data_IF_331921993947
#
_entry.id   IF_331921993947
#
_cell.length_a   1.000
_cell.length_b   1.000
_cell.length_c   1.000
_cell.angle_alpha   90.00
_cell.angle_beta   90.00
_cell.angle_gamma   90.00
#
_symmetry.space_group_name_H-M   'P 1'
#
loop_
_entity.id
_entity.type
_entity.pdbx_description
1 polymer ?
#
# COMPACT_ATOMS: atom_id res chain seq x y z
N UNK A 1 19.84 4.58 -15.62
CA UNK A 1 19.41 5.42 -15.93
C UNK A 1 18.47 6.23 -14.40
N UNK A 2 18.83 6.99 -13.90
CA UNK A 2 18.55 7.52 -12.49
C UNK A 2 16.52 7.93 -12.92
N UNK A 3 15.57 7.67 -12.77
CA UNK A 3 14.55 8.48 -13.05
C UNK A 3 13.86 9.23 -11.37
N UNK A 4 14.46 10.51 -11.20
CA UNK A 4 13.89 11.77 -10.84
C UNK A 4 12.29 11.30 -10.18
N UNK A 5 11.43 10.88 -10.24
CA UNK A 5 10.37 10.79 -10.22
C UNK A 5 9.89 10.12 -8.60
N UNK A 6 9.79 10.91 -7.68
CA UNK A 6 8.93 10.10 -6.42
C UNK A 6 7.74 9.05 -6.42
N UNK A 7 7.00 9.23 -8.14
CA UNK A 7 5.93 8.41 -8.01
C UNK A 7 6.52 7.29 -9.04
N UNK A 8 5.51 6.19 -9.13
CA UNK A 8 5.85 5.55 -10.35
C UNK A 8 4.99 5.68 -11.15
N UNK A 9 5.21 5.68 -12.75
CA UNK A 9 4.24 5.77 -13.75
C UNK A 9 3.57 4.33 -13.94
N UNK A 10 2.25 4.29 -13.39
CA UNK A 10 1.72 3.27 -13.81
C UNK A 10 0.84 2.51 -14.87
N UNK A 11 0.97 3.98 -16.24
CA UNK A 11 0.77 4.11 -17.54
C UNK A 11 2.19 2.70 -17.83
N UNK A 12 3.11 3.22 -17.49
CA UNK A 12 4.67 2.27 -18.24
C UNK A 12 4.10 0.78 -17.40
N UNK A 13 4.57 -0.13 -18.44
CA UNK A 13 4.10 -1.09 -17.67
C UNK A 13 5.14 -1.96 -16.86
N UNK A 14 6.46 -1.49 -17.18
CA UNK A 14 7.86 -1.69 -16.44
C UNK A 14 7.93 -0.80 -15.03
N UNK A 15 7.26 0.40 -15.31
CA UNK A 15 7.35 0.68 -13.74
C UNK A 15 6.38 0.15 -12.61
N UNK A 16 5.41 -0.01 -13.22
CA UNK A 16 4.04 -0.68 -13.04
C UNK A 16 4.23 -1.88 -12.15
N UNK A 17 5.07 -3.12 -12.99
CA UNK A 17 5.32 -4.27 -12.28
C UNK A 17 6.34 -3.93 -11.27
N UNK A 18 6.87 -3.52 -11.28
CA UNK A 18 7.97 -2.49 -10.39
C UNK A 18 7.12 -2.28 -8.76
N UNK A 19 6.22 -1.37 -8.92
CA UNK A 19 5.93 -0.84 -8.03
C UNK A 19 4.92 -1.55 -7.43
N UNK A 20 3.86 -2.61 -8.07
CA UNK A 20 3.08 -3.87 -7.64
C UNK A 20 3.26 -4.68 -6.75
N UNK A 21 4.95 -5.09 -7.32
CA UNK A 21 5.61 -5.90 -6.67
C UNK A 21 6.20 -5.12 -5.11
N UNK A 22 6.86 -4.23 -5.50
CA UNK A 22 7.22 -3.53 -3.97
C UNK A 22 6.19 -3.59 -3.10
N UNK A 23 5.02 -2.71 -3.52
CA UNK A 23 3.74 -2.40 -2.35
C UNK A 23 2.95 -3.31 -1.99
N UNK A 24 3.13 -5.22 -2.78
CA UNK A 24 2.48 -6.22 -2.42
C UNK A 24 3.56 -6.82 -1.25
N UNK A 25 4.94 -6.34 -1.32
CA UNK A 25 5.46 -7.03 -0.31
C UNK A 25 5.40 -6.32 0.74
N UNK A 26 5.53 -4.78 0.92
CA UNK A 26 5.05 -4.02 1.80
C UNK A 26 4.15 -3.97 2.43
N UNK A 27 2.87 -4.79 1.61
CA UNK A 27 1.09 -4.96 2.43
C UNK A 27 1.67 -6.36 3.23
N UNK A 28 2.20 -7.63 2.70
CA UNK A 28 2.70 -8.67 3.69
C UNK A 28 3.50 -8.41 4.42
N UNK A 29 4.52 -7.42 4.63
CA UNK A 29 5.62 -7.35 5.93
C UNK A 29 4.12 -6.57 6.79
N UNK A 30 3.12 -5.83 6.52
CA UNK A 30 2.63 -4.90 7.78
C UNK A 30 1.63 -6.08 8.31
N UNK A 31 1.06 -7.12 7.37
CA UNK A 31 -0.19 -7.90 7.79
C UNK A 31 0.57 -8.78 8.75
N UNK A 32 1.49 -9.21 8.43
CA UNK A 32 2.91 -10.24 9.76
C UNK A 32 3.19 -9.21 10.45
N UNK A 33 3.67 -7.94 10.70
CA UNK A 33 4.03 -7.15 11.72
C UNK A 33 2.95 -7.25 12.96
N UNK A 34 3.58 -6.40 14.15
CA UNK A 34 3.21 -6.22 15.14
C UNK A 34 1.99 -5.23 14.65
N UNK A 35 1.84 -4.00 13.65
CA UNK A 35 0.96 -3.50 13.25
C UNK A 35 -0.28 -3.83 12.78
N UNK A 36 -0.07 -5.09 12.63
CA UNK A 36 -1.84 -5.38 11.96
C UNK A 36 -3.34 -5.07 13.08
N UNK A 37 -2.71 -5.22 13.96
CA UNK A 37 -4.07 -4.62 14.67
C UNK A 37 -4.67 -3.35 14.15
N UNK A 38 -3.92 -2.29 13.43
CA UNK A 38 -3.89 -1.64 13.35
C UNK A 38 -4.63 -0.68 12.25
N UNK A 39 -4.53 -2.13 11.31
CA UNK A 39 -4.71 -2.57 9.85
C UNK A 39 -6.60 -2.88 9.74
N UNK A 40 -6.34 -4.24 11.35
CA UNK A 40 -7.83 -4.90 11.86
C UNK A 40 -9.00 -3.18 12.08
N UNK A 41 -8.26 -2.43 12.58
CA UNK A 41 -8.57 -1.26 13.49
C UNK A 41 -9.22 -0.36 12.55
N UNK A 42 -8.46 -0.24 11.56
CA UNK A 42 -8.52 0.68 10.48
C UNK A 42 -10.11 0.09 9.69
N UNK A 43 -9.94 -0.75 9.53
CA UNK A 43 -11.15 -1.86 8.54
C UNK A 43 -12.39 -1.86 9.06
N UNK A 44 -12.24 -2.35 10.54
CA UNK A 44 -13.33 -1.91 11.14
C UNK A 44 -14.16 -0.28 11.40
N UNK A 45 -13.25 0.76 11.55
CA UNK A 45 -13.57 2.06 11.45
C UNK A 45 -13.92 2.70 9.89
N UNK A 46 -13.62 2.06 9.03
CA UNK A 46 -14.18 2.21 7.07
C UNK A 46 -15.65 1.17 7.50
N UNK A 47 -15.42 0.21 7.83
CA UNK A 47 -17.10 -0.84 7.90
C UNK A 47 -18.24 0.44 8.61
N UNK A 48 -17.63 0.11 9.67
CA UNK A 48 -18.79 1.20 10.63
C UNK A 48 -18.69 2.79 9.78
N UNK A 49 -18.39 3.11 8.91
CA UNK A 49 -18.72 4.40 8.62
C UNK A 49 -17.94 6.01 9.38
N UNK A 50 -17.18 5.44 10.53
CA UNK A 50 -16.16 6.13 11.45
C UNK A 50 -14.68 6.46 10.48
N UNK A 51 -14.69 6.16 9.63
CA UNK A 51 -13.31 6.32 8.94
C UNK A 51 -13.22 7.49 7.44
N UNK A 52 -14.31 8.04 7.38
CA UNK A 52 -14.43 9.49 6.72
C UNK A 52 -15.11 10.48 7.38
N UNK A 53 -14.26 11.55 8.22
CA UNK A 53 -14.72 12.69 8.69
C UNK A 53 -14.69 13.86 7.37
#
# INVERSE_FOLDING_TARGET
>A
MNSKHPFANLADIGQRMAFVLKTAAQFDDLLHSTERHRIEQAIEEIAEGRGIR
#
